data_IF_737574337475
#
_entry.id   IF_737574337475
#
_cell.length_a   1.000
_cell.length_b   1.000
_cell.length_c   1.000
_cell.angle_alpha   90.00
_cell.angle_beta   90.00
_cell.angle_gamma   90.00
#
_symmetry.space_group_name_H-M   'P 1'
#
loop_
_entity.id
_entity.type
_entity.pdbx_description
1 polymer ?
#
# COMPACT_ATOMS: atom_id res chain seq x y z
N UNK A 1 17.93 7.74 -10.92
CA UNK A 1 17.04 7.24 -9.91
C UNK A 1 17.46 6.26 -9.43
N UNK A 2 17.14 5.70 -8.16
CA UNK A 2 17.69 4.55 -7.78
C UNK A 2 16.15 3.78 -6.76
N UNK A 3 15.78 2.55 -7.04
CA UNK A 3 14.73 2.28 -6.27
C UNK A 3 14.56 0.98 -5.43
N UNK A 4 13.85 1.12 -4.49
CA UNK A 4 14.12 -0.36 -3.58
C UNK A 4 12.73 -0.48 -3.89
N UNK A 5 12.30 -1.91 -4.31
CA UNK A 5 11.22 -2.62 -4.25
C UNK A 5 11.50 -3.91 -3.01
N UNK A 6 10.43 -3.40 -2.26
CA UNK A 6 10.55 -4.66 -1.19
C UNK A 6 9.08 -5.27 -0.84
N UNK A 7 9.04 -6.80 -0.63
CA UNK A 7 8.06 -7.08 -0.63
C UNK A 7 8.36 -8.11 1.12
N UNK A 8 7.58 -7.33 1.92
CA UNK A 8 7.34 -7.69 3.13
C UNK A 8 6.42 -9.19 3.00
N UNK A 9 7.29 -10.50 3.85
CA UNK A 9 6.77 -11.68 3.78
C UNK A 9 7.12 -12.37 5.42
N UNK A 10 6.15 -13.88 5.24
CA UNK A 10 6.77 -14.44 6.61
C UNK A 10 6.82 -16.26 5.86
N UNK A 11 7.23 -16.50 6.73
CA UNK A 11 7.84 -17.99 6.45
C UNK A 11 6.58 -19.11 7.06
N UNK A 12 5.60 -20.06 5.94
CA UNK A 12 5.25 -21.24 7.02
C UNK A 12 6.00 -22.17 8.08
N UNK A 13 5.46 -22.90 8.94
CA UNK A 13 5.81 -23.51 10.07
C UNK A 13 6.52 -24.80 8.97
N UNK A 14 6.59 -24.89 7.80
CA UNK A 14 7.68 -25.68 7.06
C UNK A 14 8.77 -25.20 6.77
N UNK A 15 8.94 -23.85 6.81
CA UNK A 15 10.15 -23.32 6.01
C UNK A 15 9.95 -22.71 4.45
N UNK A 16 8.83 -22.82 4.44
CA UNK A 16 8.40 -22.10 2.64
C UNK A 16 7.78 -20.57 3.17
N UNK A 17 8.14 -19.87 2.02
CA UNK A 17 7.99 -18.97 1.63
C UNK A 17 6.23 -18.53 1.65
N UNK A 18 6.08 -17.60 2.30
CA UNK A 18 4.16 -17.28 1.74
C UNK A 18 4.07 -16.31 0.79
N UNK A 19 5.53 -16.36 -0.25
CA UNK A 19 4.87 -15.13 -1.28
C UNK A 19 4.66 -15.72 -2.32
N UNK A 20 3.23 -15.62 -3.00
CA UNK A 20 3.09 -16.45 -4.23
C UNK A 20 4.15 -15.99 -5.03
N UNK A 21 4.03 -17.34 -5.74
CA UNK A 21 5.33 -17.21 -7.26
C UNK A 21 4.78 -16.57 -7.96
N UNK A 22 3.31 -16.30 -8.37
CA UNK A 22 3.03 -15.23 -9.56
C UNK A 22 3.58 -13.70 -8.89
N UNK A 23 3.25 -13.28 -7.71
CA UNK A 23 4.17 -11.96 -6.67
C UNK A 23 5.60 -11.96 -7.48
N UNK A 24 6.09 -12.93 -7.38
CA UNK A 24 7.89 -12.75 -7.60
C UNK A 24 7.85 -12.55 -9.43
N UNK A 25 6.81 -13.19 -9.91
CA UNK A 25 7.11 -13.56 -11.41
C UNK A 25 6.82 -12.00 -12.02
N UNK A 26 6.22 -11.91 -11.16
CA UNK A 26 5.61 -10.50 -12.04
C UNK A 26 6.08 -9.16 -11.30
N UNK A 27 6.68 -9.11 -10.24
CA UNK A 27 8.19 -8.08 -9.92
C UNK A 27 8.73 -8.13 -10.65
N UNK A 28 9.53 -9.15 -11.21
CA UNK A 28 10.70 -9.64 -12.07
C UNK A 28 10.65 -9.05 -13.29
N UNK A 29 9.10 -9.45 -14.01
CA UNK A 29 9.09 -8.96 -15.28
C UNK A 29 8.45 -7.63 -15.71
N UNK A 30 9.16 -6.40 -14.40
CA UNK A 30 8.40 -5.12 -15.11
C UNK A 30 9.73 -4.66 -15.45
N UNK A 31 9.53 -3.44 -16.46
CA UNK A 31 9.97 -2.93 -17.07
C UNK A 31 10.05 -1.18 -16.52
N UNK A 32 11.13 -0.67 -16.29
CA UNK A 32 11.45 0.03 -15.04
C UNK A 32 12.70 1.08 -15.75
N UNK A 33 12.36 2.27 -15.97
CA UNK A 33 13.02 3.24 -16.55
C UNK A 33 14.19 3.68 -15.14
N UNK A 34 15.00 2.96 -14.48
CA UNK A 34 15.48 3.43 -13.13
C UNK A 34 16.55 2.10 -12.67
N UNK A 35 17.65 2.22 -12.04
CA UNK A 35 18.37 1.56 -11.79
C UNK A 35 17.18 0.61 -10.11
N UNK A 36 16.98 -0.57 -10.19
CA UNK A 36 16.00 -1.24 -8.80
C UNK A 36 16.83 -2.14 -8.25
N UNK A 37 16.69 -2.20 -7.22
CA UNK A 37 16.96 -3.65 -6.17
C UNK A 37 15.60 -4.22 -6.00
N UNK A 38 15.93 -5.74 -5.87
CA UNK A 38 14.06 -6.42 -5.32
C UNK A 38 14.74 -7.18 -3.87
N UNK A 39 14.29 -6.37 -2.71
CA UNK A 39 14.17 -7.36 -1.29
C UNK A 39 13.18 -7.72 -0.80
N UNK A 40 13.11 -8.93 -0.32
CA UNK A 40 12.03 -9.92 0.31
C UNK A 40 12.57 -10.02 1.82
N UNK A 41 11.57 -9.06 2.39
CA UNK A 41 11.55 -8.86 4.23
C UNK A 41 11.16 -10.51 4.65
N UNK A 42 12.05 -10.69 5.77
CA UNK A 42 11.68 -11.68 6.42
C UNK A 42 11.96 -11.61 8.26
N UNK A 43 12.08 -10.83 8.24
CA UNK A 43 12.38 -9.96 9.69
C UNK A 43 11.02 -10.00 10.48
N UNK A 44 10.14 -10.91 11.04
CA UNK A 44 9.41 -11.45 12.28
C UNK A 44 9.83 -11.37 13.17
N UNK A 45 9.80 -10.38 14.35
CA UNK A 45 10.05 -10.75 15.75
C UNK A 45 9.13 -11.06 16.53
N UNK A 46 7.64 -10.82 15.94
CA UNK A 46 6.81 -11.10 16.80
C UNK A 46 6.57 -12.43 16.60
N UNK A 47 5.91 -13.50 17.58
CA UNK A 47 5.56 -14.92 17.15
C UNK A 47 3.78 -15.65 16.58
N UNK A 48 3.82 -16.05 15.16
CA UNK A 48 2.60 -16.03 14.91
C UNK A 48 2.10 -14.88 13.32
N UNK A 49 1.08 -14.37 13.15
CA UNK A 49 0.46 -13.80 12.30
C UNK A 49 0.27 -12.79 13.41
N UNK A 50 1.10 -11.64 13.11
CA UNK A 50 0.63 -10.31 14.02
C UNK A 50 1.67 -9.34 13.34
N UNK A 51 0.75 -7.84 13.22
CA UNK A 51 0.72 -6.76 12.69
C UNK A 51 1.64 -5.83 12.71
N UNK A 52 2.80 -6.30 13.49
CA UNK A 52 4.15 -5.94 13.83
C UNK A 52 5.06 -6.33 13.18
N UNK A 53 4.99 -7.41 12.70
CA UNK A 53 5.76 -7.89 11.96
C UNK A 53 5.76 -7.47 10.49
N UNK A 54 4.88 -7.20 10.22
CA UNK A 54 5.35 -6.13 8.60
C UNK A 54 5.20 -4.53 8.99
N UNK A 55 5.18 -4.16 10.20
CA UNK A 55 5.84 -2.50 10.46
C UNK A 55 7.43 -3.06 10.87
N UNK A 56 7.86 -4.20 11.37
CA UNK A 56 9.20 -4.35 11.93
C UNK A 56 9.89 -4.43 10.27
N UNK A 57 9.34 -4.97 9.10
CA UNK A 57 9.68 -5.28 8.03
C UNK A 57 9.96 -3.97 6.98
N UNK A 58 8.62 -3.12 7.32
CA UNK A 58 8.65 -1.48 6.40
C UNK A 58 9.81 -0.64 7.29
N UNK A 59 10.06 -0.66 8.39
CA UNK A 59 10.94 -0.39 9.50
C UNK A 59 12.46 -0.86 8.75
N UNK A 60 12.57 -1.97 8.74
CA UNK A 60 14.05 -2.25 8.03
C UNK A 60 13.82 -1.83 6.28
N UNK A 61 13.21 -1.92 5.96
CA UNK A 61 12.98 -0.92 3.93
C UNK A 61 13.40 0.14 4.24
N UNK A 62 12.88 1.09 5.47
CA UNK A 62 13.02 2.35 5.38
C UNK A 62 14.51 2.99 5.76
N UNK A 63 14.53 1.97 6.51
CA UNK A 63 16.54 1.91 7.11
C UNK A 63 17.62 1.71 6.01
N UNK A 64 16.95 0.94 4.71
CA UNK A 64 17.76 0.04 3.61
C UNK A 64 18.00 1.49 2.54
N UNK A 65 16.21 2.12 2.72
CA UNK A 65 16.45 3.50 2.07
C UNK A 65 17.43 4.33 2.05
N UNK A 66 17.39 4.61 3.83
CA UNK A 66 18.41 6.01 3.90
C UNK A 66 19.34 5.95 4.21
N UNK A 67 20.17 4.63 4.40
CA UNK A 67 21.38 4.21 4.30
C UNK A 67 22.51 3.93 2.88
N UNK A 68 21.42 3.38 2.22
CA UNK A 68 22.13 3.22 0.98
C UNK A 68 21.88 3.63 -0.36
N UNK A 69 21.45 4.79 -0.12
CA UNK A 69 21.31 6.01 -0.67
C UNK A 69 19.95 6.33 -1.97
N UNK A 70 19.00 5.14 -1.89
CA UNK A 70 17.86 5.01 -2.38
C UNK A 70 17.00 6.23 -2.57
N UNK A 71 16.52 6.83 -4.19
CA UNK A 71 15.69 7.71 -3.95
C UNK A 71 13.86 7.15 -3.54
N UNK A 72 13.62 6.22 -3.83
CA UNK A 72 12.44 5.58 -3.45
C UNK A 72 11.84 4.39 -2.18
N UNK A 73 11.23 4.13 -2.31
CA UNK A 73 10.62 2.65 -1.86
C UNK A 73 9.52 2.39 -2.24
N UNK A 74 9.30 1.03 -3.20
CA UNK A 74 7.94 0.32 -3.36
C UNK A 74 7.63 -0.86 -2.34
N UNK A 75 6.76 -0.55 -1.76
CA UNK A 75 6.69 -1.94 -1.16
C UNK A 75 5.15 -2.68 -1.85
N UNK A 76 5.46 -4.21 -2.07
CA UNK A 76 4.50 -4.69 -3.15
C UNK A 76 4.44 -5.96 -1.87
N UNK A 77 3.11 -6.30 -1.22
CA UNK A 77 2.88 -7.30 -0.43
C UNK A 77 2.79 -8.58 -1.32
N UNK A 78 3.54 -9.94 -0.56
CA UNK A 78 3.95 -11.02 -0.77
C UNK A 78 2.60 -11.92 -1.82
N UNK A 79 1.60 -11.25 -1.02
CA UNK A 79 0.00 -11.45 -2.04
C UNK A 79 -0.92 -10.61 -3.20
N UNK A 80 0.63 -9.75 -3.41
CA UNK A 80 -0.03 -8.85 -4.88
C UNK A 80 0.56 -9.19 -6.08
N UNK A 81 -0.07 -8.94 -7.23
CA UNK A 81 -0.01 -9.15 -8.39
C UNK A 81 0.64 -8.06 -9.03
N UNK A 82 1.08 -7.63 -10.06
CA UNK A 82 1.47 -6.28 -10.94
C UNK A 82 1.09 -6.93 -12.23
N UNK A 83 -0.10 -6.90 -12.85
CA UNK A 83 -0.14 -7.58 -13.93
C UNK A 83 0.59 -6.65 -14.70
N UNK A 84 0.59 -6.02 -15.19
CA UNK A 84 0.88 -4.74 -16.69
C UNK A 84 2.37 -4.78 -16.02
N UNK A 85 3.24 -5.03 -17.10
CA UNK A 85 5.20 -4.77 -16.90
C UNK A 85 5.11 -3.40 -16.74
N UNK A 86 4.85 -2.36 -17.17
CA UNK A 86 4.92 -1.11 -16.82
C UNK A 86 4.23 -0.15 -15.72
N UNK A 87 3.89 -1.52 -15.07
CA UNK A 87 3.46 -0.85 -13.70
C UNK A 87 4.08 -0.05 -12.68
N UNK A 88 5.22 -0.27 -12.43
CA UNK A 88 5.81 0.31 -11.41
C UNK A 88 6.78 1.83 -12.00
N UNK A 89 6.97 1.54 -13.45
CA UNK A 89 7.03 2.87 -14.38
C UNK A 89 5.95 4.18 -14.00
N UNK A 90 4.66 3.63 -14.42
CA UNK A 90 3.49 4.49 -14.07
C UNK A 90 3.23 4.77 -12.25
N UNK A 91 3.69 4.38 -11.85
CA UNK A 91 3.78 4.91 -10.47
C UNK A 91 5.03 6.15 -10.24
N UNK A 92 6.15 5.60 -10.90
CA UNK A 92 7.01 6.55 -10.80
C UNK A 92 6.92 7.79 -11.50
N UNK A 93 6.44 7.82 -12.34
CA UNK A 93 5.74 8.66 -13.35
C UNK A 93 4.57 9.70 -12.76
N UNK A 94 4.12 9.01 -11.77
CA UNK A 94 2.81 9.65 -10.90
C UNK A 94 3.47 10.80 -9.95
N UNK A 95 2.77 12.52 -10.10
CA UNK A 95 2.94 13.37 -9.08
C UNK A 95 2.42 12.84 -7.64
N UNK A 96 3.31 13.27 -7.06
CA UNK A 96 2.81 12.79 -5.55
C UNK A 96 4.12 13.08 -4.65
N UNK A 97 3.89 12.94 -3.03
CA UNK A 97 5.28 12.36 -2.47
C UNK A 97 4.56 10.71 -2.05
N UNK A 98 3.75 10.29 -2.05
CA UNK A 98 3.52 8.95 -1.87
C UNK A 98 2.38 8.57 -2.74
N UNK A 99 2.87 7.47 -4.07
CA UNK A 99 1.90 6.90 -5.16
C UNK A 99 1.58 5.76 -4.60
N UNK A 100 -0.06 5.24 -4.89
CA UNK A 100 -0.66 4.35 -4.36
C UNK A 100 -1.28 3.82 -5.68
N UNK A 101 -0.75 2.35 -5.87
CA UNK A 101 -1.61 1.49 -7.00
C UNK A 101 -3.23 0.78 -6.21
N UNK A 102 -4.59 0.53 -6.47
CA UNK A 102 -5.48 0.19 -5.94
C UNK A 102 -5.31 -1.62 -5.96
N UNK A 103 -5.78 -1.55 -4.76
CA UNK A 103 -5.78 -3.20 -4.49
C UNK A 103 -7.37 -3.61 -3.67
N UNK A 104 -7.85 -4.77 -3.65
CA UNK A 104 -8.56 -4.82 -2.66
C UNK A 104 -8.59 -5.35 -1.68
N UNK A 105 -8.91 -5.10 -0.05
CA UNK A 105 -8.80 -5.58 0.98
C UNK A 105 -9.71 -6.55 1.17
N UNK A 106 -8.81 -7.83 2.24
CA UNK A 106 -9.78 -9.32 2.21
C UNK A 106 -11.27 -9.11 2.74
N UNK A 107 -11.26 -8.07 3.75
CA UNK A 107 -12.19 -8.15 4.81
C UNK A 107 -13.72 -8.10 4.48
N UNK A 108 -14.17 -9.35 4.35
CA UNK A 108 -15.79 -9.23 4.03
C UNK A 108 -16.76 -8.73 2.67
N UNK A 109 -16.29 -7.68 2.57
CA UNK A 109 -16.20 -6.67 1.72
C UNK A 109 -15.47 -5.98 0.69
N UNK A 110 -15.68 -6.16 -0.87
CA UNK A 110 -14.21 -5.69 -1.57
C UNK A 110 -14.51 -3.80 -1.40
N UNK A 111 -13.66 -3.77 -0.44
CA UNK A 111 -13.54 -2.35 -0.40
C UNK A 111 -11.86 -1.65 -1.27
N UNK A 112 -11.58 -1.33 -1.96
CA UNK A 112 -10.24 -0.38 -2.08
C UNK A 112 -9.25 -0.20 -0.40
N UNK A 113 -8.42 -0.39 -0.63
CA UNK A 113 -7.31 0.15 0.39
C UNK A 113 -6.88 1.80 -0.06
N UNK A 114 -7.73 2.26 -0.09
CA UNK A 114 -7.82 3.84 -0.48
C UNK A 114 -9.00 4.51 0.52
N UNK A 115 -8.08 5.68 1.11
CA UNK A 115 -8.96 6.58 2.18
C UNK A 115 -9.12 7.69 1.67
N UNK A 116 -10.54 8.21 1.32
CA UNK A 116 -11.09 9.95 0.33
C UNK A 116 -11.38 10.89 2.35
N UNK A 117 -11.20 12.48 1.94
CA UNK A 117 -11.53 12.83 3.15
C UNK A 117 -13.28 12.75 3.22
N UNK A 118 -13.67 12.44 3.73
CA UNK A 118 -15.14 12.25 4.34
C UNK A 118 -16.26 14.03 4.42
N UNK A 119 -15.88 14.87 4.53
CA UNK A 119 -16.04 16.43 4.86
C UNK A 119 -15.62 16.79 6.12
N UNK A 120 -15.46 15.64 7.07
CA UNK A 120 -14.55 15.98 8.40
C UNK A 120 -13.27 16.19 8.35
N UNK A 121 -11.77 16.34 8.75
CA UNK A 121 -11.20 16.56 8.58
C UNK A 121 -10.05 14.65 9.52
N UNK A 122 -10.92 14.78 10.35
CA UNK A 122 -10.96 13.30 11.04
C UNK A 122 -11.57 12.13 10.46
N UNK A 123 -12.08 11.82 9.50
CA UNK A 123 -12.60 10.84 9.18
C UNK A 123 -12.37 10.62 7.22
N UNK A 124 -11.80 9.36 7.42
CA UNK A 124 -11.14 8.51 5.96
C UNK A 124 -12.30 7.69 5.84
N UNK A 125 -13.31 7.84 4.67
CA UNK A 125 -13.62 6.88 3.84
C UNK A 125 -13.02 5.62 2.79
N UNK A 126 -12.96 4.52 3.26
CA UNK A 126 -12.50 3.59 2.15
C UNK A 126 -13.38 4.05 0.84
N UNK A 127 -12.89 3.73 -0.13
CA UNK A 127 -13.70 3.47 -1.37
C UNK A 127 -13.96 2.22 -1.86
N UNK A 128 -15.53 2.72 -1.76
CA UNK A 128 -16.24 1.20 -1.93
C UNK A 128 -16.37 0.89 -3.66
N UNK A 129 -16.12 -0.46 -3.62
CA UNK A 129 -16.30 -0.42 -5.30
C UNK A 129 -18.31 -0.42 -5.65
N UNK A 130 -18.44 0.74 -5.26
CA UNK A 130 -19.77 0.70 -6.00
C UNK A 130 -19.57 1.50 -7.17
N UNK A 131 -20.98 1.17 -8.48
CA UNK A 131 -20.07 1.62 -9.71
C UNK A 131 -19.98 2.92 -9.91
N UNK A 132 -20.57 3.65 -9.27
CA UNK A 132 -20.23 4.98 -9.61
C UNK A 132 -18.89 5.78 -9.19
N UNK A 133 -18.63 5.14 -8.00
CA UNK A 133 -16.94 5.86 -7.64
C UNK A 133 -16.29 4.69 -8.50
N UNK A 134 -16.55 3.39 -8.54
CA UNK A 134 -15.75 2.66 -9.40
C UNK A 134 -15.35 3.29 -11.08
N UNK A 135 -16.53 3.95 -11.62
CA UNK A 135 -16.46 4.72 -12.71
C UNK A 135 -15.32 6.08 -12.61
N UNK A 136 -15.60 6.92 -11.43
CA UNK A 136 -14.90 8.06 -11.02
C UNK A 136 -13.27 7.83 -11.12
N UNK A 137 -13.04 6.59 -10.04
CA UNK A 137 -11.79 5.96 -10.24
C UNK A 137 -10.85 5.56 -11.18
N UNK A 138 -11.72 5.01 -12.41
CA UNK A 138 -11.36 5.00 -13.66
C UNK A 138 -11.49 5.88 -14.35
N UNK A 139 -11.99 6.76 -14.32
CA UNK A 139 -12.07 8.36 -15.41
C UNK A 139 -10.54 8.73 -14.77
N UNK A 140 -10.84 9.16 -13.73
CA UNK A 140 -9.59 9.31 -13.15
C UNK A 140 -7.92 9.10 -13.07
N UNK A 141 -7.25 8.77 -14.18
CA UNK A 141 -6.13 7.99 -13.63
C UNK A 141 -5.45 8.33 -12.88
N UNK A 142 -5.16 9.64 -12.50
CA UNK A 142 -4.74 9.81 -10.81
C UNK A 142 -5.29 10.80 -10.72
N UNK A 143 -5.93 10.32 -9.36
CA UNK A 143 -6.47 10.89 -8.23
C UNK A 143 -5.77 11.16 -6.45
N UNK A 144 -6.20 12.62 -5.91
CA UNK A 144 -5.30 12.84 -4.84
C UNK A 144 -6.63 11.98 -3.86
N UNK A 145 -6.22 10.98 -2.79
CA UNK A 145 -6.46 10.54 -1.88
C UNK A 145 -5.72 10.81 -0.05
N UNK A 146 -6.73 10.70 0.75
CA UNK A 146 -5.71 11.10 2.19
C UNK A 146 -5.20 10.31 2.68
N UNK A 147 -5.47 8.55 1.96
CA UNK A 147 -4.34 7.68 2.85
C UNK A 147 -4.90 6.11 2.30
N UNK A 148 -4.10 5.45 1.97
CA UNK A 148 -3.42 4.55 1.55
C UNK A 148 -3.17 2.79 2.36
N UNK A 149 -3.69 1.81 2.15
CA UNK A 149 -2.98 0.40 2.12
C UNK A 149 -1.08 0.56 1.45
N UNK A 150 -0.61 -0.28 2.57
CA UNK A 150 1.24 -0.03 1.92
C UNK A 150 1.29 -1.75 0.76
N UNK A 151 0.35 -2.11 0.60
CA UNK A 151 -0.10 -3.14 -0.10
C UNK A 151 0.76 -2.98 -1.59
N UNK A 152 0.85 -1.89 -1.81
CA UNK A 152 2.25 -1.74 -3.41
C UNK A 152 1.90 -0.14 -3.56
N UNK A 153 2.63 0.25 -2.80
CA UNK A 153 2.73 1.76 -2.62
C UNK A 153 4.18 2.62 -3.08
N UNK A 154 4.32 3.65 -3.35
CA UNK A 154 5.87 3.65 -3.72
C UNK A 154 5.55 5.48 -2.30
N UNK A 155 6.94 5.09 -1.67
CA UNK A 155 7.20 6.42 -1.01
C UNK A 155 8.60 7.12 -1.60
N UNK A 156 8.10 8.22 -1.81
CA UNK A 156 9.53 8.69 -2.22
C UNK A 156 10.65 9.37 -0.73
N UNK A 157 12.02 8.83 -0.92
CA UNK A 157 13.39 9.10 0.10
C UNK A 157 12.71 10.14 1.15
N UNK A 158 11.88 12.03 0.51
CA UNK A 158 12.06 12.74 1.75
C UNK A 158 10.82 12.01 2.45
N UNK A 159 10.15 11.54 2.07
CA UNK A 159 8.92 10.98 3.04
C UNK A 159 9.07 10.22 4.25
N UNK A 160 10.23 8.91 3.76
CA UNK A 160 11.06 8.20 4.92
C UNK A 160 11.46 9.11 5.54
N UNK A 161 12.57 10.25 5.37
CA UNK A 161 12.96 10.78 6.32
C UNK A 161 12.10 11.72 7.03
N UNK A 162 10.61 11.98 7.23
CA UNK A 162 9.85 12.71 8.09
C UNK A 162 9.35 11.79 8.39
N UNK A 163 9.19 10.49 7.94
CA UNK A 163 7.88 9.44 8.67
C UNK A 163 8.80 8.48 9.05
N UNK A 164 7.91 7.78 10.09
CA UNK A 164 8.78 6.39 10.62
C UNK A 164 7.79 5.49 10.48
N UNK A 165 7.82 4.68 10.01
CA UNK A 165 6.45 3.49 10.26
C UNK A 165 6.27 2.57 11.39
N UNK A 166 5.20 2.43 11.66
CA UNK A 166 4.57 2.60 13.10
C UNK A 166 3.47 1.47 13.47
N UNK A 167 3.38 0.85 14.22
CA UNK A 167 1.74 0.17 14.52
C UNK A 167 1.02 1.41 15.53
N UNK A 168 -0.02 1.39 15.19
CA UNK A 168 -1.18 1.84 15.75
C UNK A 168 -1.16 2.14 17.69
N UNK A 169 -1.93 2.70 18.27
CA UNK A 169 -1.53 2.65 19.52
C UNK A 169 -1.89 1.06 20.21
N UNK A 170 -3.38 0.96 19.76
CA UNK A 170 -4.23 -0.42 20.23
C UNK A 170 -3.35 -2.00 19.51
N UNK A 171 -2.79 -1.87 18.81
CA UNK A 171 -1.62 -2.96 18.21
C UNK A 171 -2.59 -3.72 17.35
N UNK A 172 -3.93 -2.82 16.92
CA UNK A 172 -4.73 -3.34 15.82
C UNK A 172 -4.63 -2.89 14.45
N UNK A 173 -3.82 -1.84 14.54
CA UNK A 173 -3.89 -1.00 12.85
C UNK A 173 -2.66 -1.71 12.51
N UNK A 174 -2.25 -2.15 11.14
CA UNK A 174 -1.59 -2.17 10.26
C UNK A 174 -0.68 -0.61 9.94
N UNK A 175 0.63 -0.44 9.45
CA UNK A 175 1.18 0.35 9.90
C UNK A 175 0.83 1.62 8.92
N UNK A 176 -0.08 1.26 7.87
CA UNK A 176 -0.51 2.11 7.19
C UNK A 176 -1.48 3.60 7.31
N UNK A 177 -2.39 3.09 8.45
CA UNK A 177 -3.39 4.42 8.83
C UNK A 177 -2.38 5.09 9.38
N UNK A 178 -1.46 4.97 10.42
CA UNK A 178 -1.04 5.82 11.42
C UNK A 178 0.10 6.25 10.05
N UNK A 179 0.98 6.18 9.67
CA UNK A 179 1.41 6.84 8.25
C UNK A 179 0.79 7.26 7.60
N UNK A 180 -0.42 7.62 7.09
CA UNK A 180 -1.74 8.36 6.50
C UNK A 180 -1.95 9.26 7.44
N UNK A 181 -1.78 9.42 8.60
CA UNK A 181 -2.42 10.75 9.97
C UNK A 181 -0.98 11.55 9.62
N UNK A 182 0.26 11.10 9.71
CA UNK A 182 1.33 11.63 10.08
C UNK A 182 1.68 12.42 8.47
N UNK A 183 1.67 11.74 7.66
CA UNK A 183 1.94 11.94 5.77
C UNK A 183 0.48 13.32 5.69
N UNK A 184 -0.45 13.36 6.30
CA UNK A 184 -1.87 14.65 6.31
C UNK A 184 -1.36 15.49 7.27
N UNK A 185 -0.70 15.35 8.77
CA UNK A 185 -0.16 16.61 9.48
C UNK A 185 0.70 17.50 8.95
N UNK A 186 1.80 16.67 7.94
CA UNK A 186 2.78 17.18 7.52
C UNK A 186 2.51 17.80 6.07
N UNK A 187 1.17 18.23 5.54
CA UNK A 187 0.61 18.32 4.19
C UNK A 187 1.29 17.76 2.84
N UNK A 188 1.75 16.32 3.15
CA UNK A 188 2.12 15.55 1.64
C UNK A 188 1.15 14.89 1.28
N UNK A 189 1.28 15.16 -0.26
CA UNK A 189 0.58 14.67 -1.16
C UNK A 189 0.50 13.53 -1.46
N UNK A 190 -0.43 12.49 -1.60
CA UNK A 190 -1.03 11.28 -1.36
C UNK A 190 -2.01 10.99 -3.03
N UNK A 191 -1.27 10.29 -3.76
CA UNK A 191 -1.73 9.73 -4.86
C UNK A 191 -2.16 8.85 -5.46
N UNK A 192 -3.08 8.20 -5.54
CA UNK A 192 -3.74 6.94 -6.45
C UNK A 192 -3.47 6.70 -7.91
N UNK A 193 -3.31 5.71 -8.52
CA UNK A 193 -2.92 5.85 -9.89
C UNK A 193 -3.75 4.15 -10.26
N UNK A 194 -4.76 4.80 -10.67
CA UNK A 194 -6.38 3.95 -11.09
C UNK A 194 -6.08 3.42 -12.10
N UNK A 195 -5.16 3.39 -13.20
CA UNK A 195 -4.74 2.61 -14.30
C UNK A 195 -3.65 1.38 -13.87
N UNK A 196 -3.64 1.51 -13.23
CA UNK A 196 -3.07 0.56 -11.94
C UNK A 196 -3.21 -0.37 -11.91
N UNK A 197 -3.59 -1.52 -11.65
CA UNK A 197 -4.99 -2.32 -10.86
C UNK A 197 -4.13 -3.40 -10.38
N UNK A 198 -4.01 -3.68 -9.03
CA UNK A 198 -2.80 -4.52 -8.49
C UNK A 198 -4.22 -5.80 -8.12
N UNK A 199 -3.54 -7.32 -8.29
CA UNK A 199 -4.26 -8.47 -7.58
C UNK A 199 -4.17 -8.98 -6.84
N UNK A 200 -4.73 -8.77 -5.58
CA UNK A 200 -4.96 -9.28 -4.31
C UNK A 200 -5.30 -10.65 -4.03
N UNK A 201 -4.09 -11.61 -3.15
CA UNK A 201 -5.09 -13.16 -3.47
C UNK A 201 -5.78 -13.19 -2.09
N UNK A 202 -6.81 -13.68 -2.22
CA UNK A 202 -7.79 -14.19 -1.11
C UNK A 202 -8.19 -15.45 -1.54
N UNK A 203 -8.09 -16.26 -0.48
CA UNK A 203 -8.73 -18.01 -0.49
C UNK A 203 -8.46 -18.58 -1.60
N UNK A 204 -7.50 -18.78 -1.94
CA UNK A 204 -6.59 -19.24 -3.58
C UNK A 204 -7.12 -18.07 -4.89
N UNK A 205 -7.99 -17.28 -4.89
CA UNK A 205 -8.28 -16.56 -6.01
C UNK A 205 -7.64 -15.23 -5.83
N UNK A 206 -7.76 -14.39 -7.13
CA UNK A 206 -7.05 -13.03 -7.18
C UNK A 206 -8.06 -12.08 -7.27
N UNK A 207 -8.30 -11.00 -6.73
CA UNK A 207 -9.27 -10.33 -6.65
C UNK A 207 -8.42 -9.21 -7.46
N UNK A 208 -9.56 -8.74 -8.63
CA UNK A 208 -9.01 -7.35 -9.61
C UNK A 208 -9.78 -6.37 -8.69
N UNK A 209 -9.33 -5.12 -8.67
CA UNK A 209 -9.84 -3.61 -7.73
C UNK A 209 -11.14 -3.05 -8.80
N UNK A 210 -11.31 -3.60 -9.97
CA UNK A 210 -12.32 -2.97 -11.05
C UNK A 210 -13.19 -4.09 -11.91
N UNK A 211 -13.02 -5.55 -11.19
CA UNK A 211 -14.13 -6.26 -11.71
C UNK A 211 -15.05 -6.60 -10.65
N UNK A 212 -16.24 -6.16 -10.76
CA UNK A 212 -17.18 -6.17 -9.68
C UNK A 212 -17.49 -8.19 -9.67
N UNK A 213 -17.35 -8.15 -8.83
CA UNK A 213 -17.33 -9.37 -7.94
C UNK A 213 -19.04 -8.93 -6.96
N UNK A 214 -20.48 -9.22 -7.92
CA UNK A 214 -21.30 -8.83 -7.04
C UNK A 214 -21.45 -8.60 -5.35
N UNK A 215 -20.75 -7.61 -5.37
CA UNK A 215 -20.77 -7.33 -3.54
C UNK A 215 -21.77 -6.37 -3.15
N UNK A 216 -22.60 -6.86 -1.80
CA UNK A 216 -22.97 -5.75 -1.26
C UNK A 216 -22.47 -4.68 -0.81
N UNK A 217 -22.92 -3.53 -0.87
CA UNK A 217 -22.49 -2.00 0.10
C UNK A 217 -21.96 -2.65 1.90
N UNK A 218 -20.83 -2.01 1.89
CA UNK A 218 -20.27 -1.77 3.44
C UNK A 218 -19.51 -0.72 3.29
N UNK A 219 -19.42 0.71 4.52
CA UNK A 219 -18.47 1.50 4.46
C UNK A 219 -17.61 0.92 5.18
N UNK A 220 -15.96 0.84 5.19
CA UNK A 220 -15.36 0.70 6.20
C UNK A 220 -15.06 2.43 6.81
N UNK A 221 -15.69 2.52 7.91
CA UNK A 221 -14.73 4.18 7.88
C UNK A 221 -13.97 3.54 9.27
N UNK A 222 -12.60 4.64 8.41
CA UNK A 222 -11.71 4.37 9.57
C UNK A 222 -11.18 5.76 10.33
N UNK A 223 -11.92 5.68 11.45
CA UNK A 223 -11.65 7.02 12.14
C UNK A 223 -10.45 7.38 12.45
N UNK A 224 -9.40 8.52 11.37
CA UNK A 224 -8.60 8.88 11.92
C UNK A 224 -8.35 10.08 12.81
N UNK A 225 -8.77 9.22 14.00
CA UNK A 225 -8.42 9.74 15.45
C UNK A 225 -7.16 10.94 15.62
N UNK A 226 -7.21 11.81 14.73
CA UNK A 226 -5.19 12.68 15.47
C UNK A 226 -4.99 13.50 15.28
N UNK A 227 -6.30 14.64 14.58
CA UNK A 227 -5.97 15.86 14.32
C UNK A 227 -6.70 17.00 15.31
N UNK A 228 -7.16 16.57 16.26
CA UNK A 228 -8.09 17.46 17.18
C UNK A 228 -7.19 17.92 18.25
N UNK A 229 -6.57 17.17 18.61
CA UNK A 229 -5.29 18.16 20.06
C UNK A 229 -4.63 19.39 19.67
N UNK A 230 -4.15 19.30 18.68
CA UNK A 230 -2.77 20.82 18.39
C UNK A 230 -3.00 21.33 17.47
N UNK A 231 -4.09 22.02 17.24
CA UNK A 231 -4.05 23.04 16.15
C UNK A 231 -4.81 24.68 16.83
#
# INVERSE_FOLDING_TARGET
MRLLVFTPTYDYPDGTPAMAPECGAAIQSQQVNATWDWQIGRHNPFPGVDHRNVTAQYQEAQRMVLAEGYDALLTVEHDNVLPDSDAIQRLLDTPGDVVYAPYVLRHGVAVLSTWQYSGDRNLGESLTLHPAELAKARAAIVWRICGVGHGCTLFHRHVLEAIQFRSGPDRQYAPDIPFAQDALKLGLISMGRFDVPVLHRQNGDWLHPFQSIGLKRYYCRVTVNALAEEL
#
